data_IF_353474801190
#
_entry.id   IF_353474801190
#
_cell.length_a   1.000
_cell.length_b   1.000
_cell.length_c   1.000
_cell.angle_alpha   90.00
_cell.angle_beta   90.00
_cell.angle_gamma   90.00
#
_symmetry.space_group_name_H-M   'P 1'
#
loop_
_entity.id
_entity.type
_entity.pdbx_description
1 polymer ?
#
# COMPACT_ATOMS: atom_id res chain seq x y z
N UNK A 1 -3.10 1.27 26.67
CA UNK A 1 -3.78 2.54 25.40
C UNK A 1 -3.53 2.23 24.37
N UNK A 2 -2.30 1.79 24.09
CA UNK A 2 -1.69 1.63 22.24
C UNK A 2 -2.49 0.65 22.16
N UNK A 3 -2.93 -0.65 22.02
CA UNK A 3 -3.21 -1.68 21.72
C UNK A 3 -5.01 -1.36 20.99
N UNK A 4 -5.34 -0.47 21.84
CA UNK A 4 -7.02 0.25 21.41
C UNK A 4 -6.85 1.20 19.97
N UNK A 5 -5.64 1.68 19.82
CA UNK A 5 -5.47 2.51 18.66
C UNK A 5 -4.83 1.59 17.16
N UNK A 6 -4.55 0.75 17.59
CA UNK A 6 -4.06 -0.03 16.42
C UNK A 6 -4.97 -1.13 16.06
N UNK A 7 -5.94 -1.24 17.28
CA UNK A 7 -7.21 -2.18 16.79
C UNK A 7 -8.39 -1.37 15.80
N UNK A 8 -8.26 0.06 16.40
CA UNK A 8 -9.30 0.64 15.59
C UNK A 8 -8.43 0.92 14.15
N UNK A 9 -7.15 0.93 13.83
CA UNK A 9 -6.50 1.51 12.57
C UNK A 9 -6.77 0.63 11.80
N UNK A 10 -6.91 -1.04 12.48
CA UNK A 10 -7.00 -2.01 11.46
C UNK A 10 -8.18 -2.45 10.98
N UNK A 11 -9.40 -1.90 12.12
CA UNK A 11 -10.75 -2.08 11.31
C UNK A 11 -10.47 -0.92 10.10
N UNK A 12 -10.48 -0.02 10.28
CA UNK A 12 -10.72 1.01 9.31
C UNK A 12 -9.66 0.72 8.02
N UNK A 13 -9.02 0.15 8.36
CA UNK A 13 -8.00 -0.60 7.02
C UNK A 13 -9.30 -1.51 6.09
N UNK A 14 -9.63 -2.63 6.91
CA UNK A 14 -10.49 -4.07 7.03
C UNK A 14 -11.80 -3.37 6.15
N UNK A 15 -12.06 -2.40 7.05
CA UNK A 15 -13.83 -1.57 5.95
C UNK A 15 -13.63 -1.21 4.28
N UNK A 16 -12.62 -1.30 4.05
CA UNK A 16 -12.09 -0.88 2.73
C UNK A 16 -12.05 -2.33 1.57
N UNK A 17 -12.72 -2.37 0.47
CA UNK A 17 -13.60 -3.53 -0.33
C UNK A 17 -11.82 -4.31 -0.87
N UNK A 18 -11.76 -5.12 -0.38
CA UNK A 18 -10.49 -6.00 -0.72
C UNK A 18 -9.58 -6.01 -0.11
N UNK A 19 -9.61 -5.30 1.09
CA UNK A 19 -8.52 -5.48 2.18
C UNK A 19 -8.76 -6.38 3.24
N UNK A 20 -7.85 -7.14 3.41
CA UNK A 20 -8.39 -8.25 4.28
C UNK A 20 -7.04 -8.22 5.86
N UNK A 21 -7.36 -8.98 6.68
CA UNK A 21 -7.13 -8.54 8.21
C UNK A 21 -5.31 -8.75 7.88
N UNK A 22 -4.96 -9.95 6.81
CA UNK A 22 -3.49 -10.00 6.80
C UNK A 22 -2.71 -8.47 6.28
N UNK A 23 -2.86 -8.40 5.38
CA UNK A 23 -3.06 -6.95 4.80
C UNK A 23 -3.04 -5.61 5.45
N UNK A 24 -3.86 -5.52 6.04
CA UNK A 24 -3.93 -4.77 7.26
C UNK A 24 -2.66 -4.56 8.45
N UNK A 25 -2.52 -5.47 8.71
CA UNK A 25 -1.68 -6.06 9.18
C UNK A 25 -0.11 -6.00 9.08
N UNK A 26 0.02 -6.18 7.88
CA UNK A 26 1.12 -5.95 7.25
C UNK A 26 1.60 -4.65 6.50
N UNK A 27 0.61 -4.02 6.47
CA UNK A 27 0.72 -2.80 6.44
C UNK A 27 0.58 -1.94 7.43
N UNK A 28 0.16 -1.57 8.52
CA UNK A 28 0.22 -1.34 9.90
C UNK A 28 1.62 -1.47 10.14
N UNK A 29 2.27 -2.74 10.17
CA UNK A 29 4.00 -3.22 11.08
C UNK A 29 4.72 -2.93 9.65
N UNK A 30 4.40 -2.77 8.35
CA UNK A 30 5.84 -1.89 7.73
C UNK A 30 5.32 -0.56 7.69
N UNK A 31 4.68 0.38 7.79
CA UNK A 31 4.24 1.62 8.10
C UNK A 31 4.45 2.05 9.81
N UNK A 32 4.52 1.15 10.34
CA UNK A 32 4.41 1.50 11.64
C UNK A 32 3.97 2.87 12.20
N UNK A 33 1.85 2.21 12.15
CA UNK A 33 1.11 2.65 12.18
C UNK A 33 0.64 3.95 11.48
N UNK A 34 1.32 4.12 10.37
CA UNK A 34 1.73 5.19 9.27
C UNK A 34 2.55 6.45 10.11
N UNK A 35 3.03 6.16 10.72
CA UNK A 35 4.46 7.45 11.61
C UNK A 35 5.47 6.97 10.35
N UNK A 36 5.89 6.42 10.22
CA UNK A 36 6.89 6.39 8.96
C UNK A 36 6.70 6.62 7.84
N UNK A 37 5.61 6.73 7.25
CA UNK A 37 5.33 7.33 5.74
C UNK A 37 3.88 7.58 5.91
N UNK A 38 3.84 9.20 6.03
CA UNK A 38 2.96 9.86 6.10
C UNK A 38 2.25 10.26 4.40
N UNK A 39 2.74 10.16 3.54
CA UNK A 39 2.68 10.69 2.38
C UNK A 39 2.29 9.63 1.51
N UNK A 40 1.29 9.26 0.66
CA UNK A 40 0.42 7.91 0.17
C UNK A 40 1.07 7.88 -1.06
N UNK A 41 1.48 8.31 -1.77
CA UNK A 41 3.12 8.81 -3.13
C UNK A 41 3.88 7.41 -2.76
N UNK A 42 4.35 7.92 -1.32
CA UNK A 42 5.80 7.70 -1.03
C UNK A 42 5.52 6.27 -0.85
N UNK A 43 3.92 5.43 -0.01
CA UNK A 43 4.41 4.39 0.18
C UNK A 43 3.73 3.77 -0.71
N UNK A 44 2.73 4.17 -1.66
CA UNK A 44 2.67 3.77 -3.45
C UNK A 44 4.76 3.21 -3.86
N UNK A 45 5.32 4.08 -4.06
CA UNK A 45 6.44 3.84 -4.25
C UNK A 45 6.96 2.68 -3.26
N UNK A 46 7.39 2.78 -1.65
CA UNK A 46 7.66 2.07 -1.00
C UNK A 46 7.20 0.39 -1.54
N UNK A 47 5.98 0.43 -1.64
CA UNK A 47 5.70 -0.89 -1.82
C UNK A 47 5.34 -1.22 -3.60
N UNK A 48 5.90 -0.32 -4.80
CA UNK A 48 6.43 -0.46 -5.81
C UNK A 48 4.86 -0.92 -6.73
N UNK A 49 3.75 -0.02 -6.22
CA UNK A 49 2.53 0.01 -6.90
C UNK A 49 2.94 0.79 -7.71
N UNK A 50 3.17 1.80 -7.72
CA UNK A 50 3.13 3.20 -8.35
C UNK A 50 4.51 3.30 -8.88
N UNK A 51 5.30 3.90 -10.04
CA UNK A 51 6.56 4.36 -10.38
C UNK A 51 6.53 5.70 -10.11
N UNK A 52 7.54 6.59 -9.72
CA UNK A 52 7.61 8.15 -9.96
C UNK A 52 8.94 8.88 -10.57
N UNK A 53 8.99 9.64 -10.59
CA UNK A 53 9.37 10.10 -11.79
C UNK A 53 10.57 10.64 -10.61
N UNK A 54 11.78 10.53 -10.55
CA UNK A 54 13.03 10.97 -9.64
C UNK A 54 13.60 11.78 -10.55
N UNK A 55 13.47 13.36 -10.44
CA UNK A 55 13.73 14.45 -11.15
C UNK A 55 14.99 14.77 -10.21
N UNK A 56 16.11 14.48 -10.13
CA UNK A 56 17.46 15.66 -9.88
C UNK A 56 17.65 16.43 -10.85
N UNK A 57 17.64 17.52 -10.58
CA UNK A 57 17.68 19.10 -11.18
C UNK A 57 18.87 18.61 -12.46
N UNK A 58 19.49 18.07 -12.62
CA UNK A 58 20.54 17.64 -13.54
C UNK A 58 20.25 16.63 -14.82
N UNK A 59 19.14 17.00 -16.05
CA UNK A 59 19.41 16.52 -17.26
C UNK A 59 19.40 15.24 -17.29
N UNK A 60 18.38 14.53 -16.62
CA UNK A 60 18.33 12.53 -16.51
C UNK A 60 16.98 12.69 -16.34
N UNK A 61 16.09 12.62 -17.65
CA UNK A 61 15.03 12.01 -18.29
C UNK A 61 15.12 10.35 -17.94
N UNK A 62 15.12 10.17 -17.27
CA UNK A 62 14.55 8.59 -17.11
C UNK A 62 13.28 8.16 -16.80
N UNK A 63 12.62 6.96 -17.51
CA UNK A 63 11.78 6.20 -17.54
C UNK A 63 11.35 5.96 -16.28
N UNK A 64 10.25 6.63 -16.00
CA UNK A 64 9.33 6.31 -14.34
C UNK A 64 9.82 4.77 -14.48
N UNK A 65 10.62 3.85 -13.40
CA UNK A 65 10.52 2.49 -13.26
C UNK A 65 10.56 2.42 -11.49
N UNK A 66 9.52 1.15 -11.16
CA UNK A 66 9.59 0.96 -9.79
C UNK A 66 10.72 0.55 -9.32
N UNK A 67 11.17 0.48 -7.96
CA UNK A 67 12.52 0.60 -7.36
C UNK A 67 12.80 -1.52 -6.98
N UNK A 68 13.70 -2.13 -7.49
CA UNK A 68 13.88 -3.48 -7.51
C UNK A 68 13.83 -3.61 -5.92
N UNK A 69 13.60 -2.52 -5.02
CA UNK A 69 13.73 -2.80 -3.58
C UNK A 69 12.66 -2.08 -2.92
N UNK A 70 11.93 -2.35 -3.76
CA UNK A 70 10.10 -2.34 -3.41
C UNK A 70 10.07 -3.30 -2.26
N UNK A 71 9.17 -3.24 -1.69
CA UNK A 71 8.24 -4.51 -0.71
C UNK A 71 7.61 -5.29 -0.92
N UNK A 72 7.96 -6.01 -1.83
CA UNK A 72 7.37 -7.22 -2.87
C UNK A 72 6.21 -7.87 -2.61
N UNK A 73 6.35 -7.93 -0.96
CA UNK A 73 5.67 -9.12 -0.02
C UNK A 73 4.60 -8.11 -0.12
N UNK A 74 4.09 -6.90 0.49
CA UNK A 74 3.06 -6.07 0.27
C UNK A 74 2.35 -5.63 -1.01
N UNK A 75 3.38 -5.65 -1.92
CA UNK A 75 3.07 -5.67 -3.33
C UNK A 75 2.05 -6.77 -3.77
N UNK A 76 2.28 -8.26 -3.34
CA UNK A 76 1.93 -8.98 -3.71
C UNK A 76 0.16 -9.24 -2.93
N UNK A 77 0.65 -9.11 -1.35
CA UNK A 77 -1.18 -8.55 -0.79
C UNK A 77 -1.71 -7.35 -1.52
N UNK A 78 -1.64 -6.45 -1.64
CA UNK A 78 -2.11 -5.01 -2.49
C UNK A 78 -2.80 -5.75 -3.85
N UNK A 79 -2.02 -6.28 -4.96
CA UNK A 79 -2.42 -7.03 -6.03
C UNK A 79 -3.61 -7.90 -5.56
N UNK A 80 -3.51 -9.09 -4.65
CA UNK A 80 -4.67 -9.69 -4.46
C UNK A 80 -5.77 -9.27 -3.97
N UNK A 81 -5.73 -7.84 -3.08
CA UNK A 81 -6.79 -7.21 -2.70
C UNK A 81 -7.54 -6.93 -3.50
N UNK A 82 -7.04 -5.53 -4.62
CA UNK A 82 -7.66 -5.71 -5.34
C UNK A 82 -7.73 -6.20 -6.44
N UNK A 83 -7.69 -7.93 -6.75
CA UNK A 83 -8.31 -8.79 -7.67
C UNK A 83 -9.78 -9.06 -7.04
N UNK A 84 -9.50 -9.44 -5.55
CA UNK A 84 -10.87 -9.67 -4.78
C UNK A 84 -11.58 -8.31 -5.10
N UNK A 85 -11.33 -7.21 -4.64
CA UNK A 85 -12.12 -6.11 -4.96
C UNK A 85 -13.28 -5.96 -5.78
N UNK A 86 -12.17 -6.38 -7.00
CA UNK A 86 -12.82 -6.33 -8.73
C UNK A 86 -13.95 -7.21 -8.35
N UNK A 87 -13.47 -8.36 -8.15
CA UNK A 87 -14.35 -9.80 -7.94
C UNK A 87 -15.73 -9.52 -7.22
N UNK A 88 -15.78 -8.86 -6.13
CA UNK A 88 -16.86 -8.39 -5.57
C UNK A 88 -17.47 -7.58 -6.49
N UNK A 89 -17.23 -6.60 -6.95
CA UNK A 89 -17.69 -5.38 -7.46
C UNK A 89 -18.46 -5.89 -8.74
N UNK A 90 -17.76 -7.08 -9.49
CA UNK A 90 -18.84 -7.63 -10.48
C UNK A 90 -19.97 -8.60 -10.16
N UNK A 91 -20.37 -8.35 -9.17
CA UNK A 91 -21.33 -9.72 -8.56
C UNK A 91 -22.31 -8.49 -8.29
N UNK A 92 -22.33 -7.42 -9.32
CA UNK A 92 -23.92 -6.39 -9.25
C UNK A 92 -24.61 -6.51 -10.69
N UNK A 93 -24.90 -7.55 -10.61
CA UNK A 93 -26.26 -7.70 -11.70
C UNK A 93 -27.25 -6.47 -10.76
#
# INVERSE_FOLDING_TARGET
KQDQKLSTLQKQLVSTPGVGKVLAWNLLVKTNEFKTITEPRKLACYVGVAPFENISGTSIFRKPRVSSFADKDLKRLLHLGAMSAIRLKNDLS
#
